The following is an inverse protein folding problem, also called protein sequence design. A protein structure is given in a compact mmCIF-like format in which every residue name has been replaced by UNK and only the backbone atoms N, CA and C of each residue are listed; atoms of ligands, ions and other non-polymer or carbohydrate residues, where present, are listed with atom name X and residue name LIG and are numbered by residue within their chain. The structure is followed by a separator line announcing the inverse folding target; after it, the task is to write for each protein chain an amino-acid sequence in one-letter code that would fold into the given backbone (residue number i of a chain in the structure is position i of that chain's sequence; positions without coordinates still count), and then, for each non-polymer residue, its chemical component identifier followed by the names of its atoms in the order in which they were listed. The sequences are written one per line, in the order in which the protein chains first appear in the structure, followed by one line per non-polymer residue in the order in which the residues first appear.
data_IF_052381060322
#
_entry.id   IF_052381060322
#
_cell.length_a   1.000
_cell.length_b   1.000
_cell.length_c   1.000
_cell.angle_alpha   90.00
_cell.angle_beta   90.00
_cell.angle_gamma   90.00
#
_symmetry.space_group_name_H-M   'P 1'
#
loop_
_entity.id
_entity.type
_entity.pdbx_description
1 polymer ?
#
# COMPACT_ATOMS: atom_id res chain seq x y z
N UNK A 1 -31.50 18.63 10.07
CA UNK A 1 -31.46 17.51 11.81
C UNK A 1 -30.38 16.61 11.30
N UNK A 2 -29.18 16.72 11.75
CA UNK A 2 -27.78 15.96 11.35
C UNK A 2 -28.69 14.65 11.44
N UNK A 3 -28.56 13.51 10.67
CA UNK A 3 -28.40 11.96 10.84
C UNK A 3 -27.11 11.56 11.28
N UNK A 4 -26.80 10.89 12.65
CA UNK A 4 -25.99 10.35 13.23
C UNK A 4 -25.82 8.80 13.58
N UNK A 5 -24.80 8.01 12.56
CA UNK A 5 -25.14 7.16 12.93
C UNK A 5 -24.86 6.49 14.78
N UNK A 6 -26.56 6.10 15.27
CA UNK A 6 -25.93 5.46 16.48
C UNK A 6 -26.94 4.26 16.49
N UNK A 7 -26.46 3.11 17.81
CA UNK A 7 -27.03 1.98 17.42
C UNK A 7 -28.42 1.86 17.49
N UNK A 8 -29.20 2.58 17.45
CA UNK A 8 -30.82 2.74 17.32
C UNK A 8 -31.12 3.20 15.95
N UNK A 9 -30.15 3.35 15.01
CA UNK A 9 -30.87 3.63 14.06
C UNK A 9 -30.88 2.67 13.20
N UNK A 10 -32.60 2.58 12.63
CA UNK A 10 -32.99 1.32 12.58
C UNK A 10 -33.42 1.66 11.03
N UNK A 11 -33.88 0.75 10.14
CA UNK A 11 -34.37 0.49 8.54
C UNK A 11 -36.25 1.81 8.30
N UNK A 12 -36.43 1.25 9.51
CA UNK A 12 -37.65 1.87 9.34
C UNK A 12 -37.61 3.58 9.78
N UNK A 13 -36.43 3.79 10.68
CA UNK A 13 -36.07 5.38 10.80
C UNK A 13 -35.37 5.84 9.35
N UNK A 14 -34.73 5.23 9.01
CA UNK A 14 -34.27 5.69 7.95
C UNK A 14 -35.69 6.19 6.66
N UNK A 15 -36.39 5.35 6.64
CA UNK A 15 -37.37 5.70 5.43
C UNK A 15 -38.78 6.85 5.92
N UNK A 16 -38.65 6.75 7.52
CA UNK A 16 -39.05 8.21 7.98
C UNK A 16 -38.45 9.18 8.01
N UNK A 17 -37.02 9.30 7.90
CA UNK A 17 -36.12 10.41 7.76
C UNK A 17 -36.25 10.51 6.13
N UNK A 18 -37.07 10.10 4.69
CA UNK A 18 -36.82 10.59 3.79
C UNK A 18 -35.83 9.80 2.80
N UNK A 19 -34.66 9.14 3.41
CA UNK A 19 -33.50 9.04 2.63
C UNK A 19 -33.39 8.68 1.39
N UNK A 20 -34.52 7.80 0.91
CA UNK A 20 -34.38 7.62 -0.20
C UNK A 20 -34.86 8.94 -1.33
N UNK A 21 -34.84 10.47 -1.19
CA UNK A 21 -34.92 11.70 -1.86
C UNK A 21 -33.71 11.84 -2.21
N UNK A 22 -32.41 11.37 -1.48
CA UNK A 22 -31.48 11.80 -1.11
C UNK A 22 -29.93 10.36 -1.50
N UNK A 23 -30.85 10.06 -2.30
CA UNK A 23 -30.28 8.55 -2.98
C UNK A 23 -29.04 8.82 -3.66
N UNK A 24 -28.48 9.96 -4.13
CA UNK A 24 -27.74 10.48 -5.44
C UNK A 24 -26.86 10.73 -4.26
N UNK A 25 -26.89 11.75 -3.56
CA UNK A 25 -25.98 12.09 -2.02
C UNK A 25 -25.55 11.26 -1.93
N UNK A 26 -26.12 9.97 -1.41
CA UNK A 26 -26.22 9.01 -0.42
C UNK A 26 -24.80 7.94 -1.44
N UNK A 27 -25.05 7.65 -2.69
CA UNK A 27 -25.00 7.11 -3.85
C UNK A 27 -23.34 7.88 -3.58
N UNK A 28 -23.22 8.81 -4.35
CA UNK A 28 -21.97 10.05 -4.30
C UNK A 28 -20.67 9.81 -3.25
N UNK A 29 -21.34 9.39 -1.96
CA UNK A 29 -20.22 9.65 -0.89
C UNK A 29 -20.23 7.98 -0.09
N UNK A 30 -20.94 7.33 -0.73
CA UNK A 30 -20.78 5.27 -0.73
C UNK A 30 -19.90 5.26 -1.95
N UNK A 31 -19.30 5.54 -2.98
CA UNK A 31 -18.83 5.83 -4.24
C UNK A 31 -17.35 5.99 -3.77
N UNK A 32 -17.03 7.63 -3.18
CA UNK A 32 -15.91 7.90 -2.74
C UNK A 32 -15.47 6.88 -1.78
N UNK A 33 -16.07 6.62 -0.41
CA UNK A 33 -15.62 5.36 0.37
C UNK A 33 -15.13 4.37 0.17
N UNK A 34 -15.86 3.65 -1.00
CA UNK A 34 -15.40 2.67 -1.67
C UNK A 34 -14.34 2.59 -2.33
N UNK A 35 -13.83 4.06 -3.28
CA UNK A 35 -12.68 4.22 -3.75
C UNK A 35 -11.46 4.45 -2.76
N UNK A 36 -11.65 4.81 -1.55
CA UNK A 36 -10.73 5.49 -0.17
C UNK A 36 -10.44 3.95 0.44
N UNK A 37 -11.70 3.13 0.51
CA UNK A 37 -11.07 1.70 1.13
C UNK A 37 -10.47 0.60 0.09
N UNK A 38 -10.89 1.01 -1.56
CA UNK A 38 -9.52 0.09 -2.02
C UNK A 38 -8.54 0.73 -1.96
N UNK A 39 -7.97 1.64 -1.40
CA UNK A 39 -6.60 2.62 -1.56
C UNK A 39 -5.60 1.62 -0.01
N UNK A 40 -6.67 1.87 0.75
CA UNK A 40 -6.52 1.22 2.04
C UNK A 40 -5.83 -0.50 2.39
N UNK A 41 -6.87 -0.99 1.39
CA UNK A 41 -6.94 -2.53 0.67
C UNK A 41 -5.53 -2.82 0.27
N UNK A 42 -5.19 -1.77 -0.62
CA UNK A 42 -4.19 -1.97 -1.49
C UNK A 42 -2.65 -1.77 -0.53
N UNK A 43 -2.79 -0.87 0.16
CA UNK A 43 -1.79 -0.35 1.08
C UNK A 43 -1.63 -1.53 2.34
N UNK A 44 -2.37 -1.75 2.99
CA UNK A 44 -2.15 -3.47 4.07
C UNK A 44 -1.78 -4.16 3.03
N UNK A 45 -2.22 -4.80 2.11
CA UNK A 45 -1.90 -6.07 1.20
C UNK A 45 -0.62 -5.85 0.87
N UNK A 46 0.22 -5.01 0.46
CA UNK A 46 1.39 -4.58 0.25
C UNK A 46 2.25 -4.84 1.42
N UNK A 47 2.02 -4.03 2.45
CA UNK A 47 2.19 -3.88 3.65
C UNK A 47 2.43 -5.34 4.63
N UNK A 48 1.61 -6.47 4.31
CA UNK A 48 1.52 -7.99 4.72
C UNK A 48 2.59 -8.54 3.81
N UNK A 49 2.86 -8.21 2.58
CA UNK A 49 3.63 -9.45 1.70
C UNK A 49 4.97 -8.98 2.02
N UNK A 50 5.16 -7.43 2.77
CA UNK A 50 6.81 -7.49 3.07
C UNK A 50 7.53 -7.77 4.13
N UNK A 51 5.93 -8.19 5.20
CA UNK A 51 6.48 -8.94 6.22
C UNK A 51 7.29 -9.93 5.93
N UNK A 52 7.00 -11.05 5.83
CA UNK A 52 7.78 -12.61 5.57
C UNK A 52 9.18 -12.15 4.56
N UNK A 53 9.36 -11.33 4.21
CA UNK A 53 10.42 -11.10 3.35
C UNK A 53 11.75 -11.43 4.13
N UNK A 54 12.83 -12.18 3.43
CA UNK A 54 13.65 -12.29 3.91
C UNK A 54 14.86 -12.47 3.13
N UNK A 55 16.03 -11.31 2.53
CA UNK A 55 17.01 -11.23 1.90
C UNK A 55 18.05 -12.58 2.57
N UNK A 56 18.42 -14.14 1.31
CA UNK A 56 19.66 -14.75 1.55
C UNK A 56 20.63 -13.78 1.62
N UNK A 57 21.23 -14.43 2.73
CA UNK A 57 22.91 -13.81 2.86
C UNK A 57 23.78 -15.11 3.08
N UNK A 58 24.79 -15.48 1.58
CA UNK A 58 25.58 -16.60 2.04
C UNK A 58 26.86 -16.64 1.74
N UNK A 59 27.78 -17.48 2.20
CA UNK A 59 29.15 -17.31 2.35
C UNK A 59 30.29 -17.32 1.31
N UNK A 60 30.72 -16.31 0.46
CA UNK A 60 31.32 -16.69 -0.87
C UNK A 60 32.68 -17.36 -0.59
N UNK A 61 32.36 -18.23 -1.18
CA UNK A 61 33.92 -19.30 -1.45
C UNK A 61 34.78 -19.81 0.39
N UNK A 62 35.93 -19.94 -0.17
CA UNK A 62 36.91 -19.19 1.50
C UNK A 62 37.49 -18.35 1.73
N UNK A 63 36.67 -17.30 1.18
CA UNK A 63 36.75 -15.81 1.35
C UNK A 63 36.70 -15.10 3.12
N UNK A 64 35.75 -16.28 3.46
CA UNK A 64 35.42 -15.63 5.07
C UNK A 64 34.14 -14.58 5.14
N UNK A 65 33.54 -14.40 3.58
CA UNK A 65 33.07 -12.99 3.63
C UNK A 65 31.09 -13.50 3.11
N UNK A 66 30.38 -13.03 3.19
CA UNK A 66 29.34 -13.05 2.73
C UNK A 66 28.56 -12.38 1.82
N UNK A 67 27.63 -12.49 0.42
CA UNK A 67 27.01 -12.17 -0.36
C UNK A 67 25.33 -12.44 -0.15
N UNK A 68 24.29 -11.33 -0.62
CA UNK A 68 23.34 -11.49 -1.04
C UNK A 68 22.84 -12.05 -1.70
N UNK A 69 22.22 -12.57 -1.92
CA UNK A 69 20.98 -13.54 -2.95
C UNK A 69 20.34 -12.73 -3.27
N UNK A 70 19.69 -11.75 -4.05
CA UNK A 70 18.50 -11.04 -4.06
C UNK A 70 17.62 -11.71 -5.07
N UNK A 71 16.24 -12.74 -4.94
CA UNK A 71 15.34 -13.37 -5.57
C UNK A 71 15.02 -12.22 -6.50
N UNK A 72 14.90 -12.67 -7.79
CA UNK A 72 14.08 -12.22 -8.93
C UNK A 72 12.62 -11.92 -8.81
N UNK A 73 12.22 -12.80 -8.06
CA UNK A 73 10.95 -12.25 -7.36
C UNK A 73 10.55 -11.26 -6.70
N UNK A 74 12.04 -10.97 -5.62
CA UNK A 74 11.85 -10.29 -4.61
C UNK A 74 11.56 -8.71 -5.35
N UNK A 75 13.24 -8.67 -6.13
CA UNK A 75 13.14 -7.32 -7.15
C UNK A 75 11.78 -7.00 -7.92
N UNK A 76 11.13 -8.08 -8.59
CA UNK A 76 10.20 -7.88 -9.49
C UNK A 76 8.34 -7.59 -8.53
N UNK A 77 8.49 -8.08 -7.84
CA UNK A 77 7.53 -7.49 -6.55
C UNK A 77 7.70 -5.88 -5.85
N UNK A 78 9.11 -5.29 -5.57
CA UNK A 78 9.46 -4.04 -5.13
C UNK A 78 9.03 -3.27 -6.33
N UNK A 79 9.47 -3.50 -7.38
CA UNK A 79 8.91 -2.76 -8.84
C UNK A 79 7.33 -2.65 -8.96
N UNK A 80 6.71 -3.72 -8.71
CA UNK A 80 5.46 -3.97 -9.20
C UNK A 80 4.46 -2.86 -7.91
N UNK A 81 5.57 -2.71 -6.57
CA UNK A 81 4.57 -2.12 -5.49
C UNK A 81 5.04 -0.87 -5.86
N UNK A 82 5.97 -0.55 -6.34
CA UNK A 82 6.63 0.91 -6.55
C UNK A 82 5.87 1.46 -7.19
N UNK A 83 5.59 0.93 -8.34
CA UNK A 83 4.32 1.57 -9.47
C UNK A 83 2.90 1.48 -8.89
N UNK A 84 2.60 0.31 -8.51
CA UNK A 84 1.29 0.37 -7.64
C UNK A 84 1.12 1.86 -6.95
N UNK A 85 2.03 2.03 -5.70
CA UNK A 85 1.91 2.82 -4.91
C UNK A 85 1.89 3.96 -5.33
N UNK A 86 2.62 4.91 -6.72
CA UNK A 86 2.76 5.85 -7.46
C UNK A 86 1.13 6.06 -8.12
N UNK A 87 0.62 4.78 -8.58
CA UNK A 87 -0.82 4.84 -9.04
C UNK A 87 -1.52 5.43 -8.26
N UNK A 88 -1.85 5.00 -6.60
CA UNK A 88 -2.37 5.33 -5.75
C UNK A 88 -1.72 6.86 -5.59
N UNK A 89 -0.53 7.16 -5.48
CA UNK A 89 -0.41 8.44 -5.26
C UNK A 89 -0.88 9.63 -6.01
N UNK A 90 -1.58 9.52 -7.27
CA UNK A 90 -2.04 9.81 -8.37
C UNK A 90 -3.62 10.34 -8.33
N UNK A 91 -3.80 9.27 -7.35
CA UNK A 91 -5.16 8.79 -7.42
C UNK A 91 -6.22 10.43 -6.68
N UNK A 92 -7.48 10.69 -7.12
CA UNK A 92 -8.36 11.99 -6.64
C UNK A 92 -8.76 11.48 -5.26
N UNK A 93 -8.42 10.05 -4.61
CA UNK A 93 -8.94 9.65 -3.58
C UNK A 93 -8.11 9.19 -2.57
N UNK A 94 -6.82 9.65 -2.50
CA UNK A 94 -5.71 9.88 -1.59
C UNK A 94 -5.83 10.53 -0.66
N UNK A 95 -6.86 11.76 -0.65
CA UNK A 95 -6.17 12.54 0.79
C UNK A 95 -6.66 11.69 2.01
N UNK A 96 -7.18 11.07 2.67
CA UNK A 96 -7.38 10.13 3.68
C UNK A 96 -5.94 9.50 3.64
N UNK A 97 -5.39 9.43 3.08
CA UNK A 97 -4.04 7.84 3.20
C UNK A 97 -2.67 8.58 2.82
N UNK A 98 -2.74 9.77 2.05
CA UNK A 98 -1.71 10.75 1.46
C UNK A 98 -0.24 10.90 2.27
N UNK A 99 -0.21 10.84 3.55
CA UNK A 99 0.73 10.29 4.49
C UNK A 99 1.51 8.95 4.18
N UNK A 100 0.86 8.01 4.54
CA UNK A 100 0.95 6.30 4.25
C UNK A 100 1.57 5.93 3.31
N UNK A 101 0.49 6.49 1.88
CA UNK A 101 1.42 6.26 0.56
C UNK A 101 2.69 7.04 0.29
N UNK A 102 3.10 8.47 0.72
CA UNK A 102 4.39 8.67 0.64
C UNK A 102 5.01 8.02 1.48
N UNK A 103 5.18 8.09 2.57
CA UNK A 103 5.56 7.20 3.51
C UNK A 103 6.56 5.70 3.38
N UNK A 104 4.93 4.93 2.50
CA UNK A 104 5.27 3.69 1.91
C UNK A 104 6.12 3.74 0.93
N UNK A 105 5.92 4.71 -0.34
CA UNK A 105 6.81 4.93 -1.76
C UNK A 105 7.84 5.42 -1.23
N UNK A 106 8.60 6.32 0.02
CA UNK A 106 9.89 6.46 0.03
C UNK A 106 10.47 5.02 0.47
N UNK A 107 9.70 4.83 1.33
CA UNK A 107 10.28 3.43 2.02
C UNK A 107 10.43 2.07 0.51
N UNK A 108 9.91 1.93 0.22
CA UNK A 108 10.09 1.17 -1.77
C UNK A 108 11.48 1.75 -2.41
N UNK A 109 11.37 3.20 -2.44
CA UNK A 109 12.52 3.77 -3.49
C UNK A 109 13.27 3.33 -2.48
N UNK A 110 13.76 4.02 -1.23
CA UNK A 110 14.70 4.02 -0.36
C UNK A 110 15.29 1.96 -0.48
N UNK A 111 14.48 1.52 -0.57
CA UNK A 111 14.74 -0.01 -0.56
C UNK A 111 15.66 -0.62 -1.87
N UNK A 112 14.98 -0.20 -2.86
CA UNK A 112 15.77 -0.22 -3.97
C UNK A 112 16.92 0.24 -4.15
N UNK A 113 17.16 1.69 -3.88
CA UNK A 113 18.25 2.05 -4.03
C UNK A 113 19.23 1.69 -3.38
N UNK A 114 19.26 0.85 -2.29
CA UNK A 114 19.59 0.47 -1.00
C UNK A 114 20.37 -0.95 -1.87
N UNK A 115 19.03 -1.39 -2.51
CA UNK A 115 19.33 -2.88 -3.19
C UNK A 115 20.70 -2.70 -4.49
N UNK A 116 20.24 -1.69 -5.11
CA UNK A 116 20.75 -1.80 -6.42
C UNK A 116 22.23 -1.62 -5.80
N UNK A 117 22.85 -0.44 -5.16
CA UNK A 117 24.02 -0.20 -4.47
C UNK A 117 24.46 -0.99 -3.97
N UNK A 118 24.22 -2.22 -2.98
CA UNK A 118 24.84 -3.45 -2.56
C UNK A 118 25.30 -4.40 -3.49
N UNK A 119 24.51 -4.12 -4.61
CA UNK A 119 24.22 -5.91 -5.65
C UNK A 119 25.24 -4.77 -6.31
N UNK A 120 25.75 -3.51 -6.65
CA UNK A 120 26.60 -2.97 -7.41
C UNK A 120 27.93 -3.04 -6.78
N UNK A 121 28.35 -3.12 -5.28
CA UNK A 121 28.97 -3.30 -4.71
C UNK A 121 30.03 -4.12 -4.83
N UNK A 122 28.83 -5.78 -4.38
CA UNK A 122 28.92 -7.23 -4.61
C UNK A 122 29.63 -7.20 -6.05
N UNK A 123 29.34 -7.25 -6.85
CA UNK A 123 29.31 -7.63 -7.94
C UNK A 123 30.84 -7.02 -8.55
N UNK A 124 30.99 -5.52 -8.29
CA UNK A 124 32.54 -5.07 -7.68
C UNK A 124 34.00 -5.49 -7.82
N UNK A 125 33.12 -6.31 -6.14
CA UNK A 125 34.12 -6.70 -5.62
C UNK A 125 34.30 -8.35 -5.63
N UNK A 126 33.59 -8.98 -6.67
CA UNK A 126 33.39 -10.59 -6.43
C UNK A 126 34.37 -10.70 -7.95
#
# INVERSE_FOLDING_TARGET
MAVRPKKELTFAKCLEMGLQKHIEVITKVAEKAAKEFSIEQQLDKMEQEWKPIRFEVLPYKQTGTYIIKASEDISQMLDDHIVATQSMSFSPFKKAFEERIASWENKLKITQEVLDEWLACQRSWL
#
